data_IF_436099983497
#
_entry.id   IF_436099983497
#
_cell.length_a   1.000
_cell.length_b   1.000
_cell.length_c   1.000
_cell.angle_alpha   90.00
_cell.angle_beta   90.00
_cell.angle_gamma   90.00
#
_symmetry.space_group_name_H-M   'P 1'
#
loop_
_entity.id
_entity.type
_entity.pdbx_description
1 polymer ?
#
# COMPACT_ATOMS: atom_id res chain seq x y z
N UNK A 1 19.72 -1.28 21.52
CA UNK A 1 18.90 -0.67 20.72
C UNK A 1 19.34 -1.49 19.41
N UNK A 2 17.34 -1.85 18.66
CA UNK A 2 17.10 -2.71 17.58
C UNK A 2 17.21 -2.01 16.79
N UNK A 3 17.90 -3.19 15.92
CA UNK A 3 19.01 -2.75 14.55
C UNK A 3 17.67 -2.53 13.33
N UNK A 4 17.39 -1.53 12.81
CA UNK A 4 16.37 -1.47 11.77
C UNK A 4 16.62 -1.89 10.78
N UNK A 5 15.67 -2.42 10.08
CA UNK A 5 15.97 -3.33 8.89
C UNK A 5 16.07 -2.60 7.79
N UNK A 6 16.80 -2.77 6.59
CA UNK A 6 16.78 -2.33 5.22
C UNK A 6 16.03 -2.19 4.54
N UNK A 7 15.11 -1.20 3.70
CA UNK A 7 14.47 -1.62 2.98
C UNK A 7 15.18 -1.00 1.49
N UNK A 8 15.17 -1.16 0.29
CA UNK A 8 15.12 -0.31 -0.96
C UNK A 8 14.14 0.47 -1.17
N UNK A 9 13.98 1.64 -1.98
CA UNK A 9 12.88 2.20 -2.47
C UNK A 9 12.01 2.25 -2.86
N UNK A 10 11.83 0.50 -3.45
CA UNK A 10 10.42 0.16 -3.64
C UNK A 10 10.75 -1.57 -2.83
N UNK A 11 9.70 -2.37 -3.15
CA UNK A 11 9.92 -3.51 -2.32
C UNK A 11 7.88 -3.82 -2.52
N UNK A 12 7.74 -5.35 -2.84
CA UNK A 12 6.85 -6.08 -2.71
C UNK A 12 6.68 -6.08 -1.58
N UNK A 13 4.86 -5.66 -1.31
CA UNK A 13 4.03 -6.00 -0.43
C UNK A 13 3.15 -6.86 -0.14
N UNK A 14 2.56 -7.60 0.84
CA UNK A 14 0.90 -7.78 0.53
C UNK A 14 0.12 -7.14 1.93
N UNK A 15 -1.20 -7.22 1.54
CA UNK A 15 -2.19 -6.46 2.40
C UNK A 15 -3.10 -7.84 2.94
N UNK A 16 -2.67 -8.25 3.58
CA UNK A 16 -3.52 -9.58 4.20
C UNK A 16 -5.13 -9.90 4.22
N UNK A 17 -5.51 -8.74 4.72
CA UNK A 17 -6.86 -8.23 5.51
C UNK A 17 -7.45 -8.03 4.39
N UNK A 18 -6.91 -7.16 2.99
CA UNK A 18 -7.67 -6.77 1.67
C UNK A 18 -7.11 -8.08 1.01
N UNK A 19 -6.76 -9.31 1.25
CA UNK A 19 -6.43 -10.39 0.05
C UNK A 19 -5.33 -10.04 -0.89
N UNK A 20 -4.34 -9.28 -0.71
CA UNK A 20 -3.15 -8.67 -1.34
C UNK A 20 -2.49 -9.39 -0.98
N UNK A 21 -1.91 -10.63 -2.02
CA UNK A 21 -1.19 -11.00 -1.49
C UNK A 21 0.54 -10.83 -1.57
N UNK A 22 0.31 -9.97 -3.03
CA UNK A 22 1.31 -9.21 -3.31
C UNK A 22 1.37 -7.70 -4.40
N UNK A 23 1.72 -6.74 -3.78
CA UNK A 23 1.35 -5.68 -4.60
C UNK A 23 2.95 -4.64 -4.78
N UNK A 24 3.59 -3.97 -5.41
CA UNK A 24 4.38 -3.66 -5.44
C UNK A 24 4.28 -2.09 -4.77
N UNK A 25 5.01 -1.60 -4.05
CA UNK A 25 5.00 -0.43 -3.18
C UNK A 25 6.40 0.67 -3.62
N UNK A 26 6.07 1.81 -3.64
CA UNK A 26 6.97 2.90 -3.52
C UNK A 26 7.58 3.47 -1.88
N UNK A 27 8.47 2.88 -1.36
CA UNK A 27 9.13 3.42 -0.19
C UNK A 27 8.97 4.64 -0.57
N UNK A 28 8.17 5.39 0.14
CA UNK A 28 8.18 7.22 -0.21
C UNK A 28 8.38 8.02 1.42
N UNK A 29 9.79 8.33 1.61
CA UNK A 29 9.59 9.31 2.58
C UNK A 29 9.00 11.00 2.23
N UNK A 30 8.54 11.20 1.44
CA UNK A 30 8.04 12.09 1.00
C UNK A 30 6.47 12.10 1.54
N UNK A 31 5.69 11.45 1.33
CA UNK A 31 4.53 10.99 2.11
C UNK A 31 4.54 10.67 3.66
N UNK A 32 4.11 11.79 3.96
CA UNK A 32 2.75 11.53 5.40
C UNK A 32 2.52 10.18 5.98
N UNK A 33 1.21 9.61 5.44
CA UNK A 33 1.29 8.34 5.49
C UNK A 33 0.71 7.86 4.08
N UNK A 34 0.49 6.35 3.99
CA UNK A 34 0.74 5.55 3.13
C UNK A 34 -0.53 5.59 1.97
N UNK A 35 -0.37 5.06 0.98
CA UNK A 35 -1.66 5.38 -0.02
C UNK A 35 -1.57 4.01 -0.62
N UNK A 36 -2.76 3.98 -0.98
CA UNK A 36 -3.12 2.67 -2.00
C UNK A 36 -3.88 3.06 -3.11
N UNK A 37 -3.63 2.44 -4.08
CA UNK A 37 -4.32 2.70 -5.46
C UNK A 37 -6.20 1.95 -5.02
N UNK A 38 -7.01 2.50 -5.57
CA UNK A 38 -8.74 2.69 -4.83
C UNK A 38 -9.41 2.56 -5.67
N UNK A 39 -10.51 1.92 -6.94
CA UNK A 39 -11.45 2.17 -7.50
C UNK A 39 -12.85 1.99 -6.75
N UNK A 40 -13.80 2.66 -7.66
CA UNK A 40 -14.99 2.35 -7.23
C UNK A 40 -15.25 2.52 -5.50
N UNK A 41 -14.85 3.46 -5.00
CA UNK A 41 -14.77 3.88 -3.32
C UNK A 41 -16.08 4.19 -2.97
N UNK A 42 -16.63 3.45 -2.57
CA UNK A 42 -18.51 3.30 -2.14
C UNK A 42 -18.34 3.04 -0.29
N UNK A 43 -18.71 4.13 0.13
CA UNK A 43 -18.96 3.61 1.77
C UNK A 43 -20.32 3.76 1.84
N UNK A 44 -20.37 2.65 2.95
CA UNK A 44 -22.06 2.20 3.39
C UNK A 44 -21.95 2.08 5.20
N UNK A 45 -22.74 1.54 5.68
CA UNK A 45 -23.14 1.44 6.77
C UNK A 45 -23.73 -0.22 7.06
N UNK A 46 -22.73 -1.02 8.04
CA UNK A 46 -22.68 -2.27 8.59
C UNK A 46 -22.75 -2.12 10.32
N UNK A 47 -23.50 -2.75 10.62
CA UNK A 47 -23.71 -2.96 12.07
C UNK A 47 -23.29 -1.33 12.95
N UNK A 48 -23.93 -0.45 12.68
CA UNK A 48 -24.44 0.82 12.98
C UNK A 48 -22.98 1.37 12.74
N UNK A 49 -21.95 1.10 11.79
CA UNK A 49 -20.12 1.73 11.83
C UNK A 49 -20.22 2.11 10.11
N UNK A 50 -19.26 2.77 10.26
CA UNK A 50 -19.38 3.13 8.77
C UNK A 50 -17.95 2.45 7.98
N UNK A 51 -18.06 2.20 6.67
CA UNK A 51 -17.04 0.93 6.08
C UNK A 51 -17.11 1.51 5.09
N UNK A 52 -16.46 1.24 3.90
CA UNK A 52 -16.27 1.31 2.88
C UNK A 52 -15.65 0.02 1.91
N UNK A 53 -16.06 0.13 0.80
CA UNK A 53 -15.93 -1.20 -0.65
C UNK A 53 -15.32 -0.51 -1.33
N UNK A 54 -14.15 -1.24 -1.54
CA UNK A 54 -13.12 -0.43 -2.83
C UNK A 54 -12.46 -1.71 -3.65
N UNK A 55 -12.53 -1.36 -5.10
CA UNK A 55 -11.80 -2.24 -5.89
C UNK A 55 -10.46 -1.63 -6.18
N UNK A 56 -9.64 -2.69 -6.40
CA UNK A 56 -7.77 -2.68 -6.56
C UNK A 56 -7.51 -3.46 -8.13
N UNK A 57 -6.49 -2.81 -8.35
CA UNK A 57 -5.49 -3.42 -9.64
C UNK A 57 -4.26 -3.60 -8.96
N UNK A 58 -4.35 -4.70 -8.28
CA UNK A 58 -2.83 -5.57 -7.69
C UNK A 58 -1.50 -5.19 -8.34
N UNK A 59 -1.77 -5.66 -9.85
CA UNK A 59 -0.55 -5.35 -10.79
C UNK A 59 -0.48 -4.52 -11.50
N UNK A 60 0.79 -4.20 -11.48
CA UNK A 60 1.33 -2.68 -12.49
C UNK A 60 0.76 -3.06 -13.81
N UNK A 61 0.13 -1.72 -14.71
CA UNK A 61 -0.28 -2.37 -15.95
C UNK A 61 -1.00 -3.15 -16.31
N UNK A 62 -1.95 -3.24 -15.65
CA UNK A 62 -2.97 -4.20 -15.98
C UNK A 62 -4.38 -3.48 -15.03
N UNK A 63 -5.43 -3.54 -15.72
CA UNK A 63 -6.70 -3.22 -15.16
C UNK A 63 -7.81 -4.59 -15.23
N UNK A 64 -7.16 -5.63 -15.80
CA UNK A 64 -8.28 -6.45 -15.72
C UNK A 64 -8.16 -7.58 -14.50
N UNK A 65 -7.07 -7.31 -13.86
CA UNK A 65 -7.26 -8.32 -12.67
C UNK A 65 -7.92 -7.27 -11.24
N UNK A 66 -9.23 -7.53 -11.03
CA UNK A 66 -9.74 -6.93 -9.85
C UNK A 66 -9.54 -7.67 -8.53
N UNK A 67 -9.24 -7.15 -7.41
CA UNK A 67 -9.54 -7.12 -6.13
C UNK A 67 -10.22 -6.33 -5.17
N UNK A 68 -11.51 -7.33 -5.03
CA UNK A 68 -12.41 -6.36 -4.20
C UNK A 68 -12.38 -6.29 -2.77
N UNK A 69 -12.61 -5.13 -2.10
CA UNK A 69 -12.12 -5.33 -0.23
C UNK A 69 -13.08 -4.29 0.23
N UNK A 70 -13.78 -4.70 1.29
CA UNK A 70 -13.85 -3.37 2.43
C UNK A 70 -13.16 -3.69 3.69
N UNK A 71 -13.57 -2.50 4.07
CA UNK A 71 -13.22 -1.86 5.25
C UNK A 71 -13.39 -1.01 6.39
N UNK A 72 -13.50 -1.09 7.58
CA UNK A 72 -13.97 -0.06 8.86
C UNK A 72 -13.36 1.04 8.48
N UNK A 73 -14.34 2.35 8.12
CA UNK A 73 -13.46 3.98 7.61
C UNK A 73 -12.82 4.09 9.07
N UNK A 74 -11.36 4.31 8.94
CA UNK A 74 -11.36 4.88 10.39
C UNK A 74 -10.60 6.45 10.48
N UNK A 75 -10.95 7.07 9.26
CA UNK A 75 -11.16 8.58 9.31
C UNK A 75 -11.04 9.42 7.71
N UNK A 76 -11.01 10.22 7.61
CA UNK A 76 -11.58 11.21 6.32
C UNK A 76 -10.35 12.07 6.34
N UNK A 77 -9.41 12.05 5.49
CA UNK A 77 -8.55 13.02 5.68
C UNK A 77 -7.99 14.19 3.94
N UNK A 78 -8.37 15.47 4.46
CA UNK A 78 -7.63 15.68 2.78
C UNK A 78 -6.53 16.04 2.98
N UNK A 79 -5.67 15.51 1.61
CA UNK A 79 -4.61 15.21 0.88
C UNK A 79 -4.13 16.03 0.09
N UNK A 80 -3.32 16.93 0.85
CA UNK A 80 -2.73 17.56 -0.80
C UNK A 80 -1.45 17.12 -1.69
N UNK A 81 -1.50 17.20 -2.79
CA UNK A 81 -0.32 16.07 -3.79
C UNK A 81 0.99 17.40 -4.24
N UNK A 82 1.76 16.68 -4.86
CA UNK A 82 2.57 17.52 -5.23
C UNK A 82 2.22 18.61 -6.34
N UNK A 83 1.03 18.45 -6.67
CA UNK A 83 0.99 19.34 -8.24
C UNK A 83 0.01 20.92 -7.20
N UNK A 84 -0.08 20.56 -6.08
CA UNK A 84 -1.18 21.40 -5.13
C UNK A 84 -2.79 20.92 -4.90
N UNK A 85 -3.24 19.70 -5.84
CA UNK A 85 -4.36 19.58 -5.74
C UNK A 85 -4.55 18.95 -4.22
N UNK A 86 -6.07 19.83 -3.85
CA UNK A 86 -6.80 18.52 -2.53
C UNK A 86 -7.42 17.67 -2.89
N UNK A 87 -7.31 16.32 -1.97
CA UNK A 87 -8.52 15.38 -2.54
C UNK A 87 -9.05 15.10 -0.88
N UNK A 88 -10.15 14.99 -0.87
CA UNK A 88 -10.52 14.30 0.72
C UNK A 88 -10.65 12.20 0.25
N UNK A 89 -9.69 11.70 1.22
CA UNK A 89 -9.77 10.09 0.92
C UNK A 89 -10.03 9.76 2.23
N UNK A 90 -10.48 8.52 2.29
CA UNK A 90 -10.70 7.11 3.56
C UNK A 90 -9.48 6.92 3.66
N UNK A 91 -9.70 7.00 5.61
CA UNK A 91 -8.51 5.89 6.10
C UNK A 91 -8.57 4.55 6.19
N UNK A 92 -8.04 3.72 6.10
CA UNK A 92 -8.42 2.28 6.48
C UNK A 92 -6.95 1.90 7.30
N UNK A 93 -7.27 1.53 8.42
CA UNK A 93 -6.01 0.38 9.10
C UNK A 93 -6.17 -0.96 8.98
N UNK A 94 -4.73 -1.12 8.26
CA UNK A 94 -4.68 -2.50 7.90
C UNK A 94 -3.00 -3.13 8.34
N UNK A 95 -3.25 -4.25 7.97
CA UNK A 95 -1.85 -5.10 8.19
C UNK A 95 -1.56 -4.73 6.47
N UNK A 96 0.01 -4.83 6.75
CA UNK A 96 1.06 -4.48 5.63
C UNK A 96 2.07 -5.71 6.18
N UNK A 97 2.12 -7.09 5.21
CA UNK A 97 3.40 -7.42 5.14
C UNK A 97 4.72 -7.37 4.32
N UNK A 98 5.84 -7.59 4.45
CA UNK A 98 7.23 -6.41 4.11
C UNK A 98 7.81 -7.69 4.72
N UNK A 99 8.17 -8.85 3.41
CA UNK A 99 9.31 -9.74 3.73
C UNK A 99 8.57 -10.78 4.57
N UNK A 100 9.53 -10.78 6.06
CA UNK A 100 9.12 -11.79 7.10
C UNK A 100 8.42 -10.67 8.16
N UNK A 101 8.18 -9.41 7.84
CA UNK A 101 7.22 -8.58 8.81
C UNK A 101 5.93 -8.28 8.53
N UNK A 102 5.40 -7.97 9.84
CA UNK A 102 3.78 -7.47 9.58
C UNK A 102 3.73 -5.85 10.04
N UNK A 103 3.23 -5.33 9.75
CA UNK A 103 2.82 -4.27 10.86
C UNK A 103 1.49 -3.61 10.25
N UNK A 104 0.89 -2.74 11.32
CA UNK A 104 -0.83 -2.15 11.42
C UNK A 104 0.13 -0.43 10.61
N UNK A 105 -0.73 -0.26 9.80
CA UNK A 105 -0.63 1.33 8.90
C UNK A 105 -1.96 1.38 8.85
N UNK A 106 -1.97 2.61 9.23
CA UNK A 106 -2.96 3.54 8.33
C UNK A 106 -2.61 3.83 6.89
N UNK A 107 -3.57 3.85 5.77
CA UNK A 107 -3.92 3.85 4.44
C UNK A 107 -4.98 5.00 3.79
N UNK A 108 -4.68 5.51 3.12
CA UNK A 108 -5.77 6.57 2.17
C UNK A 108 -6.13 5.94 0.97
N UNK A 109 -7.24 5.58 0.70
CA UNK A 109 -7.83 5.21 -0.83
C UNK A 109 -7.73 6.45 -1.81
N UNK A 110 -7.54 6.09 -2.72
CA UNK A 110 -7.06 7.24 -3.75
C UNK A 110 -6.80 6.42 -5.17
N UNK A 111 -7.61 7.34 -6.03
CA UNK A 111 -6.91 6.91 -7.44
C UNK A 111 -5.56 7.67 -8.19
N UNK A 112 -4.85 6.28 -8.49
CA UNK A 112 -3.67 6.15 -8.62
C UNK A 112 -3.72 5.24 -10.56
N UNK A 113 -4.47 5.52 -11.43
CA UNK A 113 -4.31 4.95 -12.31
C UNK A 113 -3.07 4.66 -13.04
N UNK A 114 -2.92 6.19 -13.52
CA UNK A 114 -1.98 7.47 -14.58
C UNK A 114 -0.59 6.95 -13.69
N UNK A 115 -0.15 5.83 -12.07
CA UNK A 115 0.79 6.32 -11.43
C UNK A 115 1.42 4.78 -11.59
N UNK A 116 2.87 4.79 -12.03
CA UNK A 116 3.31 3.44 -11.57
C UNK A 116 3.50 2.56 -10.93
N UNK A 117 3.33 3.01 -9.44
CA UNK A 117 2.99 2.94 -8.14
C UNK A 117 1.56 2.21 -8.08
N UNK A 118 1.34 1.52 -7.35
CA UNK A 118 -0.48 1.53 -6.93
C UNK A 118 -0.22 1.55 -5.38
N UNK A 119 0.84 1.61 -4.68
CA UNK A 119 1.20 2.01 -3.56
C UNK A 119 2.38 2.67 -3.16
N UNK A 120 1.93 3.90 -2.09
CA UNK A 120 2.61 4.67 -1.50
C UNK A 120 3.14 4.17 0.01
N UNK A 121 3.98 3.72 0.38
CA UNK A 121 4.47 3.46 1.95
C UNK A 121 5.21 4.85 2.50
N UNK A 122 4.21 5.15 2.94
CA UNK A 122 4.60 6.55 3.90
C UNK A 122 5.43 6.70 5.13
N UNK A 123 5.95 7.48 5.81
CA UNK A 123 6.99 7.86 6.80
C UNK A 123 6.12 6.82 7.90
N UNK A 124 4.92 7.51 8.46
CA UNK A 124 4.23 7.06 9.62
C UNK A 124 4.31 5.23 10.22
N UNK A 125 3.78 4.50 8.41
CA UNK A 125 4.18 3.13 8.51
C UNK A 125 5.84 2.30 8.72
N UNK A 126 6.77 3.37 8.12
CA UNK A 126 7.81 3.06 8.50
C UNK A 126 9.28 3.75 9.85
N UNK A 127 8.39 4.76 10.31
CA UNK A 127 9.72 5.14 11.07
C UNK A 127 10.11 4.55 12.66
N UNK A 128 9.70 3.56 12.87
CA UNK A 128 9.79 2.24 13.97
C UNK A 128 10.78 1.27 13.79
N UNK A 129 11.02 0.86 12.36
CA UNK A 129 11.13 -0.14 12.26
C UNK A 129 12.28 -0.67 11.09
N UNK A 130 12.28 0.57 10.32
CA UNK A 130 13.27 0.45 9.29
C UNK A 130 14.39 1.85 8.75
N UNK A 131 15.23 1.28 7.84
CA UNK A 131 16.04 2.29 7.01
C UNK A 131 15.98 2.01 5.42
N UNK A 132 15.77 3.01 4.85
CA UNK A 132 15.44 3.48 3.66
C UNK A 132 17.06 3.13 2.84
N UNK A 133 17.28 2.78 1.71
CA UNK A 133 18.24 2.06 0.29
C UNK A 133 17.62 2.85 -0.54
N UNK A 134 18.30 4.40 -0.86
CA UNK A 134 17.41 4.58 -2.29
C UNK A 134 17.65 3.95 -3.43
N UNK A 135 19.04 3.71 -3.28
CA UNK A 135 20.03 2.63 -4.46
C UNK A 135 19.75 1.67 -3.84
N UNK A 136 18.96 0.93 -3.97
CA UNK A 136 18.42 -0.89 -3.66
C UNK A 136 16.92 -0.94 -4.15
N UNK A 137 16.70 -1.91 -4.35
CA UNK A 137 15.46 -2.48 -4.45
C UNK A 137 15.08 -4.15 -4.08
N UNK A 138 13.78 -3.57 -3.70
CA UNK A 138 13.66 -5.38 -2.71
C UNK A 138 14.61 -6.16 -1.72
N UNK A 139 15.16 -5.06 -0.80
CA UNK A 139 16.15 -5.63 0.26
C UNK A 139 15.61 -6.87 1.34
N UNK A 140 13.74 -6.90 1.12
CA UNK A 140 13.19 -7.94 2.13
C UNK A 140 12.29 -8.51 1.40
N UNK A 141 12.17 -8.09 0.22
CA UNK A 141 11.09 -8.31 -0.74
C UNK A 141 11.88 -9.71 -1.93
N UNK A 142 12.79 -9.93 -1.42
CA UNK A 142 13.61 -10.31 -3.00
C UNK A 142 12.03 -11.62 -3.80
N UNK A 143 12.64 -11.42 -4.97
CA UNK A 143 11.41 -12.19 -5.94
C UNK A 143 11.98 -13.64 -5.52
N UNK A 144 10.85 -14.59 -5.39
CA UNK A 144 10.66 -16.11 -5.68
C UNK A 144 11.60 -16.51 -6.60
N UNK A 145 12.40 -16.66 -6.56
CA UNK A 145 13.42 -17.32 -8.27
C UNK A 145 12.32 -17.99 -9.25
N UNK A 146 12.58 -17.40 -10.74
CA UNK A 146 12.32 -17.99 -11.37
C UNK A 146 12.16 -19.36 -11.37
N UNK A 147 11.31 -20.45 -11.37
CA UNK A 147 11.64 -21.99 -11.62
C UNK A 147 12.30 -21.75 -13.33
N UNK A 148 13.22 -22.42 -13.13
CA UNK A 148 13.81 -22.84 -14.78
C UNK A 148 12.93 -23.36 -15.39
N UNK A 149 12.31 -23.13 -16.38
CA UNK A 149 11.29 -24.09 -17.05
C UNK A 149 12.71 -25.08 -17.85
N UNK A 150 13.43 -25.92 -17.68
CA UNK A 150 13.61 -26.81 -18.75
C UNK A 150 13.54 -26.86 -19.65
N UNK A 151 14.14 -26.60 -20.74
CA UNK A 151 13.80 -26.38 -22.80
C UNK A 151 13.50 -27.62 -22.97
#
# INVERSE_FOLDING_TARGET
>A
MSTKKPLGWREWIGFPDLNITRVKAKIDTGARTSALHAFRVEPFIRDEQQWVRFAIHPIQGDTETVVESEAPVKDQRVVRDSGGHEEMRYVIETAISIGEDTIQAEVTLTDRDSMLFRVLLGRTALRANYVIHPGKSYLQSKPKSKIKREA
#
